data_IF_465208413474
#
_entry.id   IF_465208413474
#
_cell.length_a   1.000
_cell.length_b   1.000
_cell.length_c   1.000
_cell.angle_alpha   90.00
_cell.angle_beta   90.00
_cell.angle_gamma   90.00
#
_symmetry.space_group_name_H-M   'P 1'
#
loop_
_entity.id
_entity.type
_entity.pdbx_description
1 polymer ?
#
# COMPACT_ATOMS: atom_id res chain seq x y z
N UNK A 1 -28.70 22.27 -10.13
CA UNK A 1 -27.93 22.10 -11.34
C UNK A 1 -26.38 22.62 -10.67
N UNK A 2 -25.07 22.02 -10.13
CA UNK A 2 -24.18 22.21 -9.81
C UNK A 2 -23.30 23.00 -10.51
N UNK A 3 -23.20 23.86 -10.73
CA UNK A 3 -22.44 24.50 -12.02
C UNK A 3 -20.72 24.02 -12.05
N UNK A 4 -20.16 22.83 -12.57
CA UNK A 4 -18.68 22.66 -13.12
C UNK A 4 -17.92 23.92 -12.83
N UNK A 5 -17.42 24.70 -11.60
CA UNK A 5 -16.34 25.84 -11.51
C UNK A 5 -15.26 25.47 -12.62
N UNK A 6 -15.50 25.91 -13.82
CA UNK A 6 -14.27 26.22 -14.22
C UNK A 6 -12.88 26.36 -13.93
N UNK A 7 -11.57 25.62 -13.79
CA UNK A 7 -10.06 26.00 -13.75
C UNK A 7 -9.78 26.55 -14.47
N UNK A 8 -10.08 28.18 -14.93
CA UNK A 8 -9.77 28.46 -16.15
C UNK A 8 -8.86 29.72 -15.92
N UNK A 9 -8.59 30.85 -16.71
CA UNK A 9 -7.45 32.01 -16.56
C UNK A 9 -8.73 33.22 -16.62
N UNK A 10 -9.12 34.11 -15.67
CA UNK A 10 -9.67 35.14 -15.87
C UNK A 10 -9.52 36.18 -17.09
N UNK A 11 -8.21 36.32 -17.57
CA UNK A 11 -8.10 36.85 -19.08
C UNK A 11 -8.34 36.40 -20.07
N UNK A 12 -8.09 35.11 -20.36
CA UNK A 12 -7.78 34.40 -21.71
C UNK A 12 -9.04 33.23 -21.60
N UNK A 13 -9.23 33.09 -20.63
CA UNK A 13 -10.54 31.57 -20.38
C UNK A 13 -9.76 30.64 -20.83
N UNK A 14 -8.11 30.38 -20.69
CA UNK A 14 -7.76 29.02 -20.97
C UNK A 14 -8.03 28.36 -20.01
N UNK A 15 -8.14 26.28 -20.16
CA UNK A 15 -7.69 26.02 -19.15
C UNK A 15 -6.28 25.40 -18.99
N UNK A 16 -5.07 25.81 -19.31
CA UNK A 16 -3.78 25.81 -19.31
C UNK A 16 -3.26 26.85 -18.13
N UNK A 17 -3.45 26.51 -17.00
CA UNK A 17 -3.23 27.64 -16.06
C UNK A 17 -2.94 26.54 -14.79
N UNK A 18 -1.84 26.83 -14.34
CA UNK A 18 -0.37 26.74 -13.38
C UNK A 18 -0.83 27.11 -12.12
N UNK A 19 -1.26 26.20 -10.88
CA UNK A 19 -1.49 26.76 -9.52
C UNK A 19 0.13 26.54 -8.70
N UNK A 20 0.49 28.10 -8.05
CA UNK A 20 1.73 27.75 -7.46
C UNK A 20 1.37 27.94 -5.95
N UNK A 21 0.20 28.26 -5.47
CA UNK A 21 0.02 28.01 -4.24
C UNK A 21 -1.63 27.73 -4.20
N UNK A 22 -1.76 26.94 -3.37
CA UNK A 22 -3.37 26.19 -3.10
C UNK A 22 -3.07 26.96 -1.66
N UNK A 23 -4.03 27.11 -0.91
CA UNK A 23 -4.76 27.86 0.31
C UNK A 23 -5.85 26.69 0.96
N UNK A 24 -5.71 26.59 1.85
CA UNK A 24 -7.50 26.02 2.69
C UNK A 24 -7.64 27.14 3.81
N UNK A 25 -8.92 27.47 3.57
CA UNK A 25 -9.41 28.40 4.82
C UNK A 25 -10.53 27.41 5.17
N UNK A 26 -11.42 28.08 6.25
CA UNK A 26 -12.73 27.11 6.64
C UNK A 26 -13.71 27.06 5.64
N UNK A 27 -13.95 27.88 4.74
CA UNK A 27 -14.89 28.16 3.60
C UNK A 27 -14.38 27.45 2.44
N UNK A 28 -13.51 27.88 2.12
CA UNK A 28 -12.70 28.65 0.88
C UNK A 28 -11.38 27.92 0.19
N UNK A 29 -11.19 26.98 -0.39
CA UNK A 29 -9.65 26.92 -1.29
C UNK A 29 -9.70 28.12 -2.31
N UNK A 30 -8.36 28.43 -1.76
CA UNK A 30 -7.98 29.76 -2.85
C UNK A 30 -6.70 29.03 -3.81
N UNK A 31 -7.34 29.24 -4.84
CA UNK A 31 -5.42 29.01 -6.02
C UNK A 31 -5.09 30.27 -6.26
N UNK A 32 -4.13 30.20 -6.58
CA UNK A 32 -3.20 31.29 -7.16
C UNK A 32 -2.58 30.42 -7.86
N UNK A 33 -2.40 31.40 -9.24
CA UNK A 33 -2.32 30.45 -10.78
C UNK A 33 -1.66 31.43 -11.40
N UNK A 34 -0.97 30.68 -12.55
CA UNK A 34 -0.42 31.71 -13.68
C UNK A 34 -0.79 31.02 -15.16
N UNK A 35 -1.82 31.83 -16.17
CA UNK A 35 -1.67 31.20 -17.09
C UNK A 35 -0.59 30.78 -18.22
N UNK A 36 -0.08 29.74 -18.61
CA UNK A 36 1.03 29.68 -19.55
C UNK A 36 0.51 30.47 -20.69
N UNK A 37 -0.74 30.48 -21.69
CA UNK A 37 -0.90 31.32 -22.91
C UNK A 37 -0.36 32.50 -22.59
N UNK A 38 -1.04 33.25 -21.93
CA UNK A 38 -1.02 35.14 -21.73
C UNK A 38 -0.33 35.29 -20.54
N UNK A 39 0.63 34.51 -19.86
CA UNK A 39 1.16 34.91 -18.63
C UNK A 39 0.49 35.70 -17.32
N UNK A 40 -1.05 36.07 -17.35
CA UNK A 40 -1.50 36.30 -16.59
C UNK A 40 -1.69 35.38 -15.15
N UNK A 41 -1.44 36.29 -14.20
CA UNK A 41 -1.39 35.22 -12.41
C UNK A 41 -2.68 36.19 -11.59
N UNK A 42 -3.40 35.34 -11.01
CA UNK A 42 -4.49 35.43 -10.55
C UNK A 42 -5.11 34.51 -9.34
N UNK A 43 -6.17 34.86 -8.35
CA UNK A 43 -6.55 33.81 -7.87
C UNK A 43 -8.19 33.40 -8.19
N UNK A 44 -8.51 32.27 -7.94
CA UNK A 44 -9.58 31.43 -8.20
C UNK A 44 -9.81 31.09 -6.70
N UNK A 45 -11.18 31.64 -6.19
CA UNK A 45 -12.04 31.09 -5.22
C UNK A 45 -13.06 30.14 -5.07
N UNK A 46 -12.61 29.26 -4.29
CA UNK A 46 -13.82 27.54 -4.46
C UNK A 46 -14.27 27.42 -3.21
N UNK A 47 -15.26 27.08 -3.05
CA UNK A 47 -15.77 26.45 -2.12
C UNK A 47 -15.32 25.40 -1.50
N UNK A 48 -15.16 25.03 -0.33
CA UNK A 48 -15.16 23.78 -0.03
C UNK A 48 -15.80 22.67 0.06
N UNK A 49 -17.14 23.22 0.09
CA UNK A 49 -18.22 22.28 -0.16
C UNK A 49 -18.18 21.39 -1.38
N UNK A 50 -17.53 22.42 -2.10
CA UNK A 50 -17.65 21.87 -3.92
C UNK A 50 -16.42 20.91 -3.79
N UNK A 51 -15.55 20.71 -3.03
CA UNK A 51 -14.35 20.16 -3.17
C UNK A 51 -14.06 18.47 -3.63
N UNK A 52 -15.08 17.78 -3.99
CA UNK A 52 -15.05 16.90 -4.83
C UNK A 52 -15.17 17.14 -6.09
N UNK A 53 -16.03 18.11 -7.01
CA UNK A 53 -16.08 18.39 -7.97
C UNK A 53 -14.77 19.39 -8.69
N UNK A 54 -14.15 19.18 -8.06
CA UNK A 54 -12.18 20.08 -8.35
C UNK A 54 -11.52 19.68 -8.32
N UNK A 55 -10.92 18.51 -7.06
CA UNK A 55 -10.07 18.25 -6.56
C UNK A 55 -9.17 17.69 -7.96
N UNK A 56 -9.82 17.05 -8.66
CA UNK A 56 -9.05 16.37 -9.56
C UNK A 56 -8.18 17.03 -10.27
N UNK A 57 -9.26 18.39 -10.85
CA UNK A 57 -8.52 19.62 -11.75
C UNK A 57 -7.47 20.19 -10.72
N UNK A 58 -7.60 20.50 -9.86
CA UNK A 58 -6.72 21.18 -8.99
C UNK A 58 -4.97 20.52 -9.08
N UNK A 59 -5.30 18.97 -8.09
CA UNK A 59 -4.21 18.21 -8.43
C UNK A 59 -3.39 18.23 -9.56
N UNK A 60 -4.33 18.34 -11.28
CA UNK A 60 -3.42 18.55 -12.43
C UNK A 60 -3.05 19.95 -11.99
N UNK A 61 -3.94 21.13 -12.21
CA UNK A 61 -3.29 22.24 -12.02
C UNK A 61 -1.77 22.21 -11.27
N UNK A 62 -1.86 21.82 -10.12
CA UNK A 62 -0.73 22.12 -9.01
C UNK A 62 0.39 20.97 -9.40
N UNK A 63 0.22 20.16 -9.74
CA UNK A 63 1.31 18.95 -9.67
C UNK A 63 2.60 19.39 -11.34
N UNK A 64 2.25 20.24 -11.41
CA UNK A 64 3.20 20.73 -12.99
C UNK A 64 4.02 21.89 -12.81
N UNK A 65 4.52 21.63 -13.63
CA UNK A 65 5.98 22.83 -13.90
C UNK A 65 5.41 24.27 -13.74
N UNK A 66 5.52 25.16 -13.05
CA UNK A 66 4.92 26.82 -12.60
C UNK A 66 5.45 26.88 -14.38
N UNK A 67 6.92 26.93 -14.20
CA UNK A 67 7.38 27.59 -16.08
C UNK A 67 6.97 26.99 -17.16
N UNK A 68 6.51 25.78 -17.40
CA UNK A 68 6.61 25.01 -19.01
C UNK A 68 4.94 24.33 -18.88
N UNK A 69 4.70 24.00 -17.52
CA UNK A 69 3.50 22.99 -17.34
C UNK A 69 3.65 21.80 -17.44
N UNK A 70 4.71 21.25 -18.00
CA UNK A 70 5.44 19.57 -17.99
C UNK A 70 5.26 19.26 -16.41
N UNK A 71 5.45 17.88 -16.92
CA UNK A 71 5.59 17.26 -15.40
C UNK A 71 7.01 17.61 -14.40
N UNK A 72 6.35 17.17 -12.71
CA UNK A 72 7.23 17.33 -12.16
C UNK A 72 7.81 16.34 -10.62
N UNK A 73 8.94 15.86 -10.37
CA UNK A 73 9.50 15.28 -9.62
C UNK A 73 9.58 15.99 -8.47
N UNK A 74 8.90 15.82 -7.16
CA UNK A 74 8.89 16.05 -6.11
C UNK A 74 10.26 15.71 -5.46
N UNK A 75 11.05 16.53 -4.73
CA UNK A 75 12.55 16.22 -4.16
C UNK A 75 12.14 16.22 -2.71
N UNK A 76 11.70 17.25 -2.62
CA UNK A 76 11.07 17.77 -0.65
C UNK A 76 9.70 18.10 -0.36
N UNK A 77 9.37 18.16 0.43
CA UNK A 77 8.31 18.56 1.46
C UNK A 77 8.59 19.12 2.61
N UNK A 78 8.25 19.95 3.23
CA UNK A 78 8.21 20.56 4.35
C UNK A 78 6.75 20.90 5.03
N UNK A 79 6.35 20.99 6.16
CA UNK A 79 5.28 21.37 6.48
C UNK A 79 5.71 22.67 7.76
N UNK A 80 5.10 23.46 7.44
CA UNK A 80 5.06 24.52 8.65
C UNK A 80 3.63 25.06 8.82
N UNK A 81 2.94 24.24 9.93
CA UNK A 81 1.40 24.20 10.14
C UNK A 81 1.15 24.28 9.13
N UNK A 82 -0.18 25.04 8.71
CA UNK A 82 -1.28 24.76 7.84
C UNK A 82 -0.78 24.85 6.44
N UNK A 83 0.45 24.59 6.48
CA UNK A 83 1.42 24.99 4.74
C UNK A 83 2.21 23.57 4.74
N UNK A 84 2.09 23.52 3.72
CA UNK A 84 3.46 22.66 3.03
C UNK A 84 4.36 23.29 1.89
N UNK A 85 5.43 23.35 2.12
CA UNK A 85 6.11 23.49 0.95
C UNK A 85 6.82 22.76 0.10
N UNK A 86 6.42 22.60 -1.16
CA UNK A 86 7.17 21.50 -2.20
C UNK A 86 8.39 22.00 -2.76
N UNK A 87 9.43 21.17 -2.74
CA UNK A 87 10.47 21.93 -4.07
C UNK A 87 10.32 20.56 -4.68
N UNK A 88 10.49 20.83 -5.94
CA UNK A 88 10.05 20.18 -7.40
C UNK A 88 11.50 19.86 -8.46
N UNK A 89 11.56 19.12 -8.98
CA UNK A 89 12.50 19.30 -10.95
C UNK A 89 11.37 19.35 -11.88
N UNK A 90 11.73 19.99 -12.66
CA UNK A 90 10.57 19.60 -14.00
C UNK A 90 11.67 18.61 -14.61
N UNK A 91 11.21 18.03 -14.93
CA UNK A 91 11.06 16.65 -16.18
C UNK A 91 11.76 17.46 -17.15
N UNK A 92 10.99 18.00 -18.09
CA UNK A 92 11.37 18.22 -19.16
C UNK A 92 12.41 19.47 -19.41
N UNK A 93 12.74 20.38 -18.42
CA UNK A 93 13.54 21.65 -18.25
C UNK A 93 14.96 20.81 -17.13
N UNK A 94 15.18 20.01 -16.23
CA UNK A 94 16.06 19.81 -15.66
C UNK A 94 15.96 20.71 -13.95
N UNK A 95 14.98 22.01 -14.21
CA UNK A 95 15.02 23.45 -13.11
C UNK A 95 14.71 22.60 -12.22
N UNK A 96 14.85 23.62 -11.28
CA UNK A 96 14.29 23.54 -9.36
C UNK A 96 13.21 24.48 -9.67
N UNK A 97 11.76 24.20 -9.09
CA UNK A 97 11.46 24.82 -8.39
C UNK A 97 10.29 24.99 -7.41
N UNK A 98 9.53 26.06 -6.91
CA UNK A 98 8.88 25.40 -5.32
C UNK A 98 7.30 26.33 -5.63
N UNK A 99 6.62 25.04 -4.95
CA UNK A 99 5.56 26.07 -4.43
C UNK A 99 4.77 25.78 -3.03
N UNK A 100 3.72 26.06 -2.81
CA UNK A 100 2.85 26.32 -1.16
C UNK A 100 1.42 25.26 -1.92
N UNK A 101 1.43 24.85 -0.49
CA UNK A 101 -0.25 24.06 -0.85
C UNK A 101 -0.47 23.74 0.58
N UNK A 102 -1.71 23.56 1.42
CA UNK A 102 -2.25 23.34 2.55
C UNK A 102 -1.81 22.13 2.73
N UNK A 103 -1.25 21.69 3.69
CA UNK A 103 -0.88 20.61 4.22
C UNK A 103 -1.82 19.45 4.39
N UNK A 104 -3.53 19.92 4.74
CA UNK A 104 -4.52 19.55 4.71
C UNK A 104 -4.81 18.21 3.51
N UNK A 105 -4.41 19.26 2.35
CA UNK A 105 -5.00 18.86 0.54
C UNK A 105 -3.61 18.65 0.24
N UNK A 106 -2.42 18.57 0.73
CA UNK A 106 -1.34 17.65 -0.21
C UNK A 106 -1.79 16.23 -0.68
N UNK A 107 -1.98 15.39 0.55
CA UNK A 107 -2.20 14.03 0.45
C UNK A 107 -3.12 13.76 -0.49
N UNK A 108 -4.18 14.00 -0.85
CA UNK A 108 -5.63 13.58 -1.44
C UNK A 108 -5.16 14.56 -2.59
N UNK A 109 -4.75 15.44 -2.89
CA UNK A 109 -4.46 15.96 -4.43
C UNK A 109 -3.25 15.43 -4.88
N UNK A 110 -2.22 14.90 -4.39
CA UNK A 110 -0.97 14.27 -4.61
C UNK A 110 -1.79 12.55 -5.05
N UNK A 111 -1.89 11.79 -4.42
CA UNK A 111 -2.60 10.65 -4.83
C UNK A 111 -3.37 10.31 -6.14
N UNK A 112 -4.47 11.61 -5.99
CA UNK A 112 -5.49 12.10 -7.67
C UNK A 112 -4.31 11.91 -8.67
N UNK A 113 -2.92 12.59 -8.52
CA UNK A 113 -1.85 13.29 -9.49
C UNK A 113 -1.66 11.78 -9.96
N UNK A 114 -0.66 11.10 -8.85
CA UNK A 114 -0.38 9.53 -9.40
C UNK A 114 -1.22 8.63 -9.84
N UNK A 115 -2.31 8.80 -9.28
CA UNK A 115 -3.16 7.81 -10.05
C UNK A 115 -3.48 8.22 -11.29
N UNK A 116 -3.51 8.99 -12.12
CA UNK A 116 -3.75 9.63 -13.39
C UNK A 116 -2.48 8.94 -14.32
N UNK A 117 -1.78 8.66 -14.04
CA UNK A 117 -0.32 7.98 -14.67
C UNK A 117 -0.82 6.72 -14.77
N UNK A 118 -0.83 6.28 -13.54
CA UNK A 118 -1.14 4.72 -13.85
C UNK A 118 -2.55 4.31 -14.51
N UNK A 119 -3.74 4.95 -14.52
CA UNK A 119 -4.63 4.99 -15.31
C UNK A 119 -4.15 4.96 -17.12
N UNK A 120 -3.37 6.21 -17.83
CA UNK A 120 -2.99 6.40 -18.69
C UNK A 120 -2.12 4.71 -19.09
N UNK A 121 -1.19 4.50 -18.35
CA UNK A 121 -0.49 2.95 -18.80
C UNK A 121 -1.48 1.69 -19.15
N UNK A 122 -2.18 1.58 -18.19
CA UNK A 122 -2.96 0.50 -18.10
C UNK A 122 -4.33 0.51 -19.50
N UNK A 123 -4.62 1.74 -19.44
CA UNK A 123 -4.92 1.89 -20.98
C UNK A 123 -4.26 1.86 -22.34
N UNK A 124 -2.77 1.90 -22.25
CA UNK A 124 -2.22 1.85 -23.06
C UNK A 124 -2.27 -0.03 -23.02
N UNK A 125 -1.57 -0.63 -22.21
CA UNK A 125 -1.50 -2.14 -21.85
C UNK A 125 -2.79 -2.66 -22.71
N UNK A 126 -3.97 -2.29 -22.07
CA UNK A 126 -4.98 -2.80 -22.85
C UNK A 126 -5.30 -2.78 -24.46
N UNK A 127 -5.02 -1.27 -24.67
CA UNK A 127 -5.01 -1.02 -26.19
C UNK A 127 -4.09 -2.17 -27.01
N UNK A 128 -3.03 -2.27 -26.68
CA UNK A 128 -2.34 -3.02 -27.04
C UNK A 128 -2.22 -4.76 -27.35
N UNK A 129 -2.36 -5.50 -25.98
CA UNK A 129 -3.44 -6.94 -26.24
C UNK A 129 -4.56 -7.06 -27.14
N UNK A 130 -5.33 -5.87 -27.01
CA UNK A 130 -6.58 -6.35 -27.92
C UNK A 130 -6.17 -6.09 -29.48
N UNK A 131 -4.95 -6.08 -30.21
CA UNK A 131 -4.83 -6.09 -31.03
C UNK A 131 -3.97 -7.70 -32.03
N UNK A 132 -3.89 -8.30 -30.78
CA UNK A 132 -2.88 -9.67 -31.70
C UNK A 132 -3.43 -10.64 -30.81
N UNK A 133 -4.79 -11.29 -30.82
CA UNK A 133 -5.07 -12.22 -30.04
C UNK A 133 -6.50 -12.37 -30.38
N UNK A 134 -7.27 -13.41 -31.27
CA UNK A 134 -8.28 -13.64 -31.42
C UNK A 134 -8.47 -14.93 -31.52
N UNK A 135 -10.08 -15.52 -31.14
CA UNK A 135 -10.30 -16.73 -30.47
C UNK A 135 -11.75 -16.87 -31.45
N UNK A 136 -12.00 -18.14 -31.61
CA UNK A 136 -13.22 -18.72 -32.58
C UNK A 136 -14.01 -18.80 -31.48
N UNK A 137 -15.42 -17.77 -31.43
CA UNK A 137 -16.51 -18.21 -30.76
C UNK A 137 -16.75 -19.88 -31.24
N UNK A 138 -17.65 -20.61 -30.04
CA UNK A 138 -17.40 -21.99 -30.35
C UNK A 138 -19.41 -22.20 -30.86
N UNK A 139 -20.06 -21.05 -30.25
CA UNK A 139 -21.23 -21.45 -30.80
C UNK A 139 -21.88 -20.37 -32.46
N UNK A 140 -21.07 -19.56 -32.83
CA UNK A 140 -21.15 -18.78 -33.76
C UNK A 140 -20.24 -18.89 -35.03
N UNK A 141 -19.10 -19.28 -34.47
CA UNK A 141 -18.00 -19.76 -35.08
C UNK A 141 -16.80 -18.37 -35.98
N UNK A 142 -17.51 -17.23 -35.40
CA UNK A 142 -17.03 -16.04 -35.67
C UNK A 142 -15.66 -16.06 -34.74
N UNK A 143 -14.50 -15.25 -35.25
CA UNK A 143 -13.70 -14.53 -34.56
C UNK A 143 -13.92 -13.27 -34.23
N UNK A 144 -13.77 -13.45 -32.73
CA UNK A 144 -13.78 -12.64 -31.47
C UNK A 144 -12.78 -12.43 -31.11
N UNK A 145 -12.05 -10.90 -30.08
CA UNK A 145 -11.23 -10.56 -29.45
C UNK A 145 -11.13 -11.83 -27.64
N UNK A 146 -9.71 -12.31 -27.47
CA UNK A 146 -9.72 -13.32 -26.59
C UNK A 146 -10.18 -12.36 -25.25
N UNK A 147 -10.11 -11.41 -25.49
CA UNK A 147 -10.15 -10.26 -24.17
C UNK A 147 -11.73 -10.05 -23.59
N UNK A 148 -12.46 -10.37 -24.62
CA UNK A 148 -14.46 -10.11 -24.97
C UNK A 148 -14.94 -11.11 -23.81
N UNK A 149 -15.60 -10.54 -22.79
CA UNK A 149 -16.26 -11.00 -22.06
C UNK A 149 -17.63 -12.24 -22.70
N UNK A 150 -17.93 -11.47 -24.10
CA UNK A 150 -19.24 -11.83 -24.88
C UNK A 150 -18.95 -11.70 -26.32
N UNK A 151 -19.26 -12.83 -27.33
CA UNK A 151 -19.28 -12.72 -28.83
C UNK A 151 -19.71 -11.33 -29.38
N UNK A 152 -19.13 -10.44 -29.86
CA UNK A 152 -19.74 -9.66 -30.48
C UNK A 152 -21.11 -10.04 -31.32
N UNK A 153 -21.33 -11.21 -31.85
CA UNK A 153 -21.94 -11.76 -32.64
C UNK A 153 -23.31 -12.58 -32.69
N UNK A 154 -22.85 -12.91 -31.46
CA UNK A 154 -23.84 -13.81 -31.28
C UNK A 154 -24.51 -13.96 -29.39
N UNK A 155 -23.76 -13.29 -28.67
CA UNK A 155 -23.96 -12.54 -27.49
C UNK A 155 -23.61 -14.18 -25.99
N UNK A 156 -22.79 -14.99 -26.82
CA UNK A 156 -22.26 -16.24 -26.07
C UNK A 156 -21.33 -15.59 -25.05
N UNK A 157 -21.58 -16.06 -24.02
CA UNK A 157 -20.53 -16.09 -22.69
C UNK A 157 -18.98 -16.48 -22.87
N UNK A 158 -17.67 -15.90 -23.17
CA UNK A 158 -16.62 -16.67 -23.67
C UNK A 158 -15.76 -17.22 -22.27
N UNK A 159 -16.39 -16.46 -21.11
CA UNK A 159 -15.35 -16.87 -19.83
C UNK A 159 -14.93 -18.59 -19.75
N UNK A 160 -15.98 -19.23 -19.62
CA UNK A 160 -15.92 -20.90 -19.72
C UNK A 160 -14.85 -21.53 -21.05
N UNK A 161 -15.10 -20.51 -22.18
CA UNK A 161 -14.28 -20.72 -23.71
C UNK A 161 -12.64 -20.47 -23.22
N UNK A 162 -11.99 -19.47 -22.64
CA UNK A 162 -11.16 -19.31 -22.19
C UNK A 162 -10.75 -20.16 -21.33
N UNK A 163 -10.91 -21.03 -20.36
CA UNK A 163 -10.58 -21.76 -19.32
C UNK A 163 -10.40 -23.06 -20.15
N UNK A 164 -11.11 -23.14 -21.38
CA UNK A 164 -11.13 -24.73 -22.39
C UNK A 164 -9.78 -23.92 -23.54
N UNK A 165 -9.21 -23.30 -23.69
CA UNK A 165 -8.13 -22.69 -24.73
C UNK A 165 -6.91 -23.27 -24.36
N UNK A 166 -6.14 -23.89 -24.99
CA UNK A 166 -5.21 -24.41 -25.52
C UNK A 166 -4.12 -22.51 -25.61
N UNK A 167 -4.05 -21.91 -25.12
CA UNK A 167 -3.46 -20.82 -25.24
C UNK A 167 -3.26 -19.71 -24.65
N UNK A 168 -2.41 -19.21 -24.27
CA UNK A 168 -1.85 -18.41 -23.22
C UNK A 168 -2.40 -17.19 -23.48
N UNK A 169 -2.89 -16.63 -22.37
CA UNK A 169 -3.45 -15.28 -22.31
C UNK A 169 -1.99 -14.17 -22.25
N UNK A 170 -1.38 -14.71 -21.88
CA UNK A 170 -0.17 -13.54 -21.94
C UNK A 170 0.68 -13.49 -23.14
N UNK A 171 0.35 -14.28 -23.82
CA UNK A 171 1.82 -14.44 -24.87
C UNK A 171 1.17 -14.82 -26.28
N UNK A 172 -0.33 -15.78 -26.16
CA UNK A 172 -0.88 -16.40 -27.73
C UNK A 172 -0.43 -17.28 -27.87
N UNK A 173 0.72 -18.16 -27.04
CA UNK A 173 1.45 -19.16 -27.14
C UNK A 173 0.09 -20.57 -26.97
N UNK A 174 0.36 -21.76 -27.51
CA UNK A 174 0.06 -22.63 -27.77
C UNK A 174 0.87 -23.22 -26.23
N UNK A 175 -0.49 -23.69 -25.32
CA UNK A 175 -0.29 -24.27 -24.46
C UNK A 175 -0.26 -25.96 -24.15
N UNK A 176 0.83 -26.48 -23.83
CA UNK A 176 0.51 -28.03 -23.56
C UNK A 176 -0.45 -28.25 -22.56
N UNK A 177 -1.27 -29.65 -22.95
CA UNK A 177 -2.21 -30.48 -21.69
C UNK A 177 -1.32 -30.45 -20.59
N UNK A 178 -1.55 -29.86 -19.34
CA UNK A 178 -1.39 -30.35 -18.07
C UNK A 178 -0.30 -28.96 -17.43
N UNK A 179 -0.34 -28.45 -18.42
CA UNK A 179 0.71 -27.40 -18.07
C UNK A 179 0.45 -26.56 -16.94
N UNK A 180 1.25 -26.28 -15.66
CA UNK A 180 1.23 -24.78 -14.87
C UNK A 180 1.60 -23.48 -15.24
N UNK A 181 2.60 -23.24 -16.20
CA UNK A 181 2.61 -22.15 -16.69
C UNK A 181 3.55 -22.01 -17.91
N UNK A 182 3.10 -20.97 -19.08
CA UNK A 182 3.24 -21.13 -20.10
C UNK A 182 4.43 -21.45 -20.28
N UNK A 183 5.08 -22.51 -21.37
CA UNK A 183 6.40 -22.45 -21.97
C UNK A 183 7.15 -21.44 -22.91
N UNK A 184 6.62 -20.77 -22.93
CA UNK A 184 7.07 -19.59 -23.93
C UNK A 184 7.01 -18.26 -22.88
N UNK A 185 6.18 -17.69 -22.32
CA UNK A 185 6.64 -16.56 -21.38
C UNK A 185 6.78 -17.02 -20.00
N UNK A 186 6.42 -17.87 -19.37
CA UNK A 186 6.96 -18.20 -18.21
C UNK A 186 5.26 -17.82 -17.59
N UNK A 187 4.18 -17.18 -18.04
CA UNK A 187 3.01 -16.74 -17.39
C UNK A 187 2.35 -18.19 -16.55
N UNK A 188 2.16 -17.61 -15.17
CA UNK A 188 1.83 -18.89 -14.78
C UNK A 188 0.05 -19.25 -15.19
N UNK A 189 -0.29 -20.84 -15.56
CA UNK A 189 -1.83 -20.51 -16.00
C UNK A 189 -2.48 -21.33 -15.05
N UNK A 190 -3.65 -20.59 -15.43
CA UNK A 190 -4.77 -21.30 -13.65
C UNK A 190 -4.91 -22.50 -14.11
N UNK A 191 -4.52 -23.37 -13.19
CA UNK A 191 -5.30 -24.97 -12.81
C UNK A 191 -6.67 -24.31 -12.13
N UNK A 192 -7.49 -25.24 -12.70
CA UNK A 192 -9.00 -24.81 -12.29
C UNK A 192 -8.92 -26.33 -10.68
N UNK A 193 -8.80 -26.26 -9.87
CA UNK A 193 -9.03 -27.15 -8.83
C UNK A 193 -10.91 -27.00 -8.55
N UNK A 194 -11.44 -27.67 -8.92
CA UNK A 194 -13.17 -27.54 -8.23
C UNK A 194 -13.20 -27.64 -7.14
N UNK A 195 -14.72 -26.84 -6.60
CA UNK A 195 -15.31 -26.34 -5.63
C UNK A 195 -14.47 -26.19 -4.56
N UNK A 196 -14.88 -25.16 -3.74
CA UNK A 196 -16.14 -24.68 -3.14
C UNK A 196 -16.71 -22.81 -3.16
N UNK A 197 -17.46 -22.51 -3.30
CA UNK A 197 -17.87 -21.16 -2.93
C UNK A 197 -17.46 -20.24 -1.74
N UNK A 198 -17.45 -19.41 -1.58
CA UNK A 198 -17.58 -18.27 -1.19
C UNK A 198 -17.09 -16.64 -1.38
N UNK A 199 -17.99 -16.01 -2.09
CA UNK A 199 -17.72 -14.27 -2.25
C UNK A 199 -16.26 -13.56 -2.32
N UNK A 200 -15.64 -13.18 -3.20
CA UNK A 200 -15.09 -11.62 -3.83
C UNK A 200 -15.80 -10.83 -4.01
N UNK A 201 -16.07 -9.45 -3.43
CA UNK A 201 -16.30 -8.33 -3.77
C UNK A 201 -14.72 -7.36 -3.29
N UNK A 202 -14.12 -7.39 -3.98
CA UNK A 202 -13.02 -6.67 -4.37
C UNK A 202 -13.13 -4.84 -3.93
N UNK A 203 -13.29 -4.71 -2.81
CA UNK A 203 -12.94 -2.97 -2.34
C UNK A 203 -11.27 -2.99 -2.27
N UNK A 204 -10.48 -1.97 -3.61
CA UNK A 204 -9.10 -1.77 -3.12
C UNK A 204 -8.50 -0.78 -2.52
N UNK A 205 -8.91 -0.66 -0.91
CA UNK A 205 -8.51 0.52 -0.15
C UNK A 205 -8.54 -0.72 1.16
N UNK A 206 -7.42 -1.62 1.77
CA UNK A 206 -6.82 -1.59 2.72
C UNK A 206 -6.20 -2.76 2.72
N UNK A 207 -4.80 -2.64 2.87
CA UNK A 207 -3.99 -3.58 2.67
C UNK A 207 -3.16 -3.27 4.08
N UNK A 208 -3.93 -3.77 5.02
CA UNK A 208 -3.53 -4.27 6.56
C UNK A 208 -3.18 -5.70 6.54
N UNK A 209 -1.76 -5.75 6.82
CA UNK A 209 -1.91 -7.60 7.12
C UNK A 209 -1.74 -7.90 8.72
N UNK A 210 -3.00 -8.94 8.70
CA UNK A 210 -2.70 -8.99 10.55
C UNK A 210 -1.44 -10.09 10.60
N UNK A 211 -1.04 -9.29 11.94
CA UNK A 211 0.44 -10.31 12.53
C UNK A 211 -0.16 -11.69 12.90
N UNK A 212 0.29 -12.78 12.46
CA UNK A 212 0.14 -13.97 12.49
C UNK A 212 0.62 -14.17 13.84
N UNK A 213 1.37 -13.20 14.40
CA UNK A 213 2.33 -13.55 15.87
C UNK A 213 1.04 -13.12 16.85
N UNK A 214 0.42 -12.43 16.84
CA UNK A 214 -0.29 -11.69 17.75
C UNK A 214 -1.75 -10.86 17.80
N UNK A 215 -2.56 -11.33 15.91
CA UNK A 215 -3.30 -11.10 15.83
C UNK A 215 -3.60 -9.63 15.24
N UNK A 216 -2.78 -8.58 15.88
CA UNK A 216 -2.75 -7.07 15.35
C UNK A 216 -2.65 -6.85 13.78
N UNK A 217 -3.51 -6.10 13.93
CA UNK A 217 -3.54 -5.35 12.07
C UNK A 217 -2.15 -4.63 12.00
N UNK A 218 -1.67 -4.60 10.92
CA UNK A 218 -0.46 -3.88 10.59
C UNK A 218 -0.32 -3.48 9.61
N UNK A 219 0.09 -1.82 9.80
CA UNK A 219 0.02 -0.83 8.57
C UNK A 219 1.48 -1.12 7.98
N UNK A 220 1.56 -1.74 6.88
CA UNK A 220 2.22 -1.71 5.72
C UNK A 220 3.79 -1.61 5.87
N UNK A 221 4.27 -1.50 7.57
CA UNK A 221 5.44 -1.50 8.04
C UNK A 221 6.11 -2.61 8.48
N UNK A 222 7.21 -3.11 7.72
CA UNK A 222 7.52 -4.62 7.92
C UNK A 222 7.93 -5.49 9.39
N UNK A 223 7.00 -4.34 10.18
CA UNK A 223 7.57 -4.37 11.57
C UNK A 223 5.87 -4.47 12.69
N UNK A 224 5.71 -5.56 12.76
CA UNK A 224 3.98 -5.53 13.81
C UNK A 224 4.57 -4.80 15.39
N UNK A 225 3.74 -3.41 15.16
CA UNK A 225 4.14 -2.51 16.59
C UNK A 225 3.62 -2.94 17.93
N UNK A 226 2.66 -4.50 17.92
CA UNK A 226 2.14 -4.47 19.01
C UNK A 226 3.11 -5.88 19.51
N UNK A 227 4.11 -6.55 18.79
CA UNK A 227 4.80 -7.65 18.96
C UNK A 227 5.79 -7.76 18.80
N UNK A 228 6.87 -6.72 17.70
CA UNK A 228 7.80 -6.88 16.99
C UNK A 228 8.34 -7.54 16.03
N UNK A 229 6.78 -8.15 15.88
CA UNK A 229 7.79 -9.42 14.32
C UNK A 229 7.55 -8.37 13.08
N UNK A 230 9.13 -9.67 12.31
CA UNK A 230 9.06 -9.13 11.00
C UNK A 230 8.37 -9.71 9.99
N UNK A 231 7.76 -9.04 9.26
CA UNK A 231 7.00 -9.64 8.65
C UNK A 231 7.09 -9.96 7.08
N UNK A 232 8.50 -9.90 6.65
CA UNK A 232 9.34 -9.53 5.65
C UNK A 232 10.34 -10.26 5.79
N UNK A 233 11.11 -10.93 4.89
CA UNK A 233 12.12 -11.56 4.69
C UNK A 233 13.88 -10.68 4.92
N UNK A 234 14.59 -10.55 5.74
CA UNK A 234 15.05 -9.51 5.54
C UNK A 234 16.23 -9.47 4.28
N UNK A 235 16.54 -10.78 4.46
CA UNK A 235 17.56 -10.55 3.09
C UNK A 235 16.51 -10.86 1.36
N UNK A 236 15.47 -10.98 0.97
CA UNK A 236 15.11 -10.85 -0.29
C UNK A 236 13.65 -9.98 -0.42
N UNK A 237 13.15 -9.35 0.53
CA UNK A 237 12.26 -8.73 1.30
C UNK A 237 10.42 -9.19 0.83
N UNK A 238 10.59 -11.04 0.78
CA UNK A 238 9.19 -11.13 0.16
C UNK A 238 8.75 -11.16 1.47
N UNK A 239 7.18 -11.21 1.25
CA UNK A 239 6.29 -11.72 2.83
C UNK A 239 6.39 -12.96 3.02
N UNK A 240 6.34 -13.48 4.13
CA UNK A 240 7.11 -14.22 5.04
C UNK A 240 5.46 -15.03 5.14
N UNK A 241 5.76 -16.33 4.93
CA UNK A 241 4.23 -17.23 5.32
C UNK A 241 3.70 -17.29 6.74
N UNK A 242 3.03 -17.43 7.04
CA UNK A 242 2.29 -17.59 8.46
C UNK A 242 3.38 -18.66 9.35
N UNK A 243 4.00 -18.78 10.35
CA UNK A 243 4.43 -19.79 10.52
C UNK A 243 6.16 -20.07 10.42
N UNK A 244 6.26 -19.16 9.16
CA UNK A 244 7.67 -19.48 8.43
C UNK A 244 9.02 -19.54 9.30
N UNK A 245 9.24 -21.24 9.71
CA UNK A 245 10.71 -21.27 9.89
C UNK A 245 12.08 -20.21 9.36
N UNK A 246 11.59 -20.42 7.84
CA UNK A 246 12.52 -19.66 6.42
C UNK A 246 11.66 -19.46 5.80
N UNK A 247 12.28 -18.52 5.37
CA UNK A 247 11.85 -18.12 3.63
C UNK A 247 11.89 -19.00 2.57
N UNK A 248 10.74 -18.88 2.60
CA UNK A 248 9.95 -19.88 1.19
C UNK A 248 10.74 -19.29 -0.30
N UNK A 249 11.42 -17.98 -0.82
CA UNK A 249 11.48 -17.84 -1.59
C UNK A 249 13.50 -18.22 -1.55
N UNK A 250 14.20 -17.40 -0.39
CA UNK A 250 15.72 -17.82 -0.64
C UNK A 250 16.19 -18.42 0.65
N UNK A 251 15.46 -18.98 1.36
CA UNK A 251 15.78 -20.18 2.78
C UNK A 251 16.30 -19.53 3.77
N UNK A 252 16.81 -18.06 3.66
CA UNK A 252 17.09 -17.49 5.23
C UNK A 252 16.12 -17.78 6.19
N UNK A 253 16.98 -17.86 7.48
CA UNK A 253 16.16 -18.01 8.51
C UNK A 253 15.12 -16.67 9.09
N UNK A 254 14.10 -17.42 9.17
CA UNK A 254 13.14 -16.38 10.09
C UNK A 254 12.92 -15.66 11.09
N UNK A 255 13.48 -14.73 11.86
CA UNK A 255 13.53 -14.46 13.50
C UNK A 255 12.56 -14.53 13.95
N UNK A 256 11.73 -15.35 14.89
CA UNK A 256 10.78 -15.65 15.66
C UNK A 256 10.92 -14.85 16.98
N UNK A 257 9.81 -14.20 17.05
CA UNK A 257 9.36 -13.43 18.52
C UNK A 257 10.13 -14.22 19.06
N UNK A 258 10.70 -13.70 20.20
CA UNK A 258 11.23 -14.29 21.22
C UNK A 258 9.89 -14.35 22.22
N UNK A 259 9.52 -15.41 22.66
CA UNK A 259 9.27 -15.80 24.08
C UNK A 259 9.62 -15.17 24.77
N UNK A 260 8.36 -14.06 25.40
CA UNK A 260 8.62 -13.23 26.67
C UNK A 260 9.08 -14.21 27.81
N UNK A 261 10.65 -14.25 28.14
CA UNK A 261 11.01 -14.57 29.66
C UNK A 261 10.38 -14.04 30.64
N UNK A 262 9.36 -15.08 31.01
CA UNK A 262 8.33 -14.09 32.00
C UNK A 262 9.17 -14.24 33.47
N UNK A 263 9.79 -13.68 33.36
CA UNK A 263 10.43 -12.94 34.82
C UNK A 263 9.37 -13.01 35.92
N UNK A 264 10.08 -14.11 36.88
CA UNK A 264 9.46 -14.44 37.92
C UNK A 264 7.62 -14.23 38.96
N UNK A 265 7.21 -15.39 38.34
CA UNK A 265 5.87 -15.76 39.30
C UNK A 265 5.78 -16.91 40.11
N UNK A 266 7.00 -17.51 39.92
CA UNK A 266 7.33 -18.68 40.94
C UNK A 266 8.08 -18.01 41.92
N UNK A 267 7.76 -19.51 43.09
CA UNK A 267 8.48 -19.58 44.53
C UNK A 267 8.80 -21.40 44.87
N UNK A 268 10.11 -21.08 45.06
CA UNK A 268 10.39 -22.43 45.22
C UNK A 268 10.27 -22.84 46.69
N UNK A 269 9.58 -24.50 46.50
CA UNK A 269 9.19 -24.74 48.11
C UNK A 269 10.11 -24.72 48.63
N UNK A 270 10.29 -24.51 50.29
CA UNK A 270 11.28 -24.68 50.88
C UNK A 270 11.39 -25.84 51.36
N UNK A 271 10.67 -26.83 51.41
CA UNK A 271 11.05 -28.29 51.67
C UNK A 271 11.25 -29.03 50.47
N UNK A 272 11.08 -29.04 49.70
CA UNK A 272 11.57 -29.94 48.11
C UNK A 272 12.53 -29.22 47.14
N UNK A 273 12.32 -27.87 47.18
CA UNK A 273 13.02 -27.10 45.89
C UNK A 273 12.35 -27.07 44.55
N UNK A 274 10.93 -27.74 44.86
CA UNK A 274 10.32 -27.23 43.41
C UNK A 274 9.65 -25.95 43.17
N UNK A 275 9.81 -25.56 42.08
CA UNK A 275 9.12 -24.18 41.94
C UNK A 275 7.70 -24.34 41.65
N UNK A 276 7.22 -23.44 42.41
CA UNK A 276 5.41 -23.50 42.40
C UNK A 276 4.64 -21.65 42.10
N UNK A 277 4.28 -21.89 41.18
CA UNK A 277 3.59 -20.71 40.67
C UNK A 277 2.70 -19.96 41.62
N UNK A 278 3.26 -18.63 42.13
CA UNK A 278 2.56 -17.73 42.78
C UNK A 278 0.71 -17.96 42.82
N UNK A 279 0.34 -18.07 44.00
CA UNK A 279 -1.23 -18.20 44.34
C UNK A 279 -1.68 -19.66 44.58
N UNK A 280 -0.62 -20.80 44.91
CA UNK A 280 -1.07 -21.86 44.94
C UNK A 280 -1.12 -21.91 46.29
N UNK A 281 -2.16 -23.01 47.25
CA UNK A 281 -1.98 -22.73 48.34
C UNK A 281 -1.20 -24.39 49.11
N UNK A 282 -0.93 -24.86 47.95
CA UNK A 282 0.07 -26.36 48.04
C UNK A 282 1.15 -26.37 47.55
N UNK A 283 2.43 -27.03 47.33
CA UNK A 283 3.27 -27.58 46.50
C UNK A 283 2.86 -28.53 45.94
N UNK A 284 2.69 -29.18 44.43
CA UNK A 284 1.83 -30.21 43.89
C UNK A 284 2.88 -31.12 43.77
N UNK A 285 4.39 -30.86 44.27
CA UNK A 285 5.48 -31.91 44.28
C UNK A 285 5.75 -32.77 45.54
N UNK A 286 4.99 -32.02 46.82
CA UNK A 286 5.75 -32.85 48.48
C UNK A 286 4.46 -32.45 48.87
N UNK A 287 3.54 -31.90 48.61
CA UNK A 287 1.98 -31.14 49.24
C UNK A 287 2.67 -30.34 50.08
N UNK A 288 3.44 -29.38 50.66
CA UNK A 288 3.90 -28.19 51.74
C UNK A 288 2.91 -27.10 51.44
N UNK A 289 2.55 -26.77 52.46
CA UNK A 289 1.46 -25.56 52.25
C UNK A 289 2.01 -24.08 52.11
N UNK A 290 1.82 -23.51 51.10
CA UNK A 290 2.32 -22.41 50.74
C UNK A 290 1.53 -20.64 50.79
N UNK A 291 0.78 -21.30 51.79
CA UNK A 291 0.11 -19.53 52.16
C UNK A 291 1.35 -18.74 52.65
N UNK A 292 2.38 -19.21 53.33
CA UNK A 292 3.16 -18.02 54.60
C UNK A 292 4.15 -17.79 53.90
N UNK A 293 4.68 -18.00 52.27
CA UNK A 293 6.37 -17.69 51.62
C UNK A 293 6.33 -16.57 51.19
N UNK A 294 6.03 -14.99 51.13
CA UNK A 294 6.62 -14.23 50.42
C UNK A 294 7.25 -14.15 49.62
N UNK A 295 7.38 -13.05 48.35
CA UNK A 295 8.65 -13.00 47.68
C UNK A 295 9.44 -11.94 48.22
N UNK A 296 10.62 -12.38 48.25
CA UNK A 296 11.42 -11.77 48.68
C UNK A 296 11.96 -10.46 47.95
N UNK A 297 11.84 -9.32 47.65
CA UNK A 297 12.42 -8.29 46.84
C UNK A 297 14.13 -8.44 47.41
N UNK A 298 14.83 -8.32 46.37
CA UNK A 298 16.35 -8.38 45.66
C UNK A 298 17.00 -7.27 46.13
N UNK A 299 17.57 -6.99 46.94
CA UNK A 299 18.71 -5.82 47.78
C UNK A 299 20.12 -5.66 46.37
N UNK A 300 19.88 -4.52 46.11
CA UNK A 300 20.70 -3.75 45.42
C UNK A 300 21.86 -3.34 46.16
N UNK A 301 22.77 -3.91 46.35
CA UNK A 301 24.23 -3.40 46.50
C UNK A 301 24.98 -3.28 45.63
N UNK A 302 25.27 -1.99 45.71
CA UNK A 302 26.10 -1.82 44.24
C UNK A 302 27.62 -1.49 45.15
N UNK A 303 28.74 -1.98 44.48
CA UNK A 303 29.90 -2.14 44.83
C UNK A 303 30.88 -1.32 44.13
N UNK A 304 31.34 -0.49 44.83
CA UNK A 304 32.40 0.69 43.62
C UNK A 304 33.51 -0.27 43.94
N UNK A 305 34.17 -0.16 43.11
CA UNK A 305 35.50 -0.18 42.90
C UNK A 305 36.62 0.87 42.35
N UNK A 306 37.15 1.27 43.34
CA UNK A 306 37.82 2.60 43.66
C UNK A 306 39.09 2.33 44.18
N UNK A 307 40.60 2.44 43.52
CA UNK A 307 41.49 1.69 43.48
C UNK A 307 41.65 2.23 44.76
N UNK A 308 42.96 1.39 45.34
CA UNK A 308 44.23 1.38 46.38
C UNK A 308 45.66 1.19 45.31
N UNK A 309 46.04 2.32 45.29
CA UNK A 309 47.72 2.04 45.40
C UNK A 309 48.63 2.00 46.00
N UNK A 310 49.62 1.11 45.91
CA UNK A 310 50.81 0.82 46.51
C UNK A 310 51.53 0.23 45.70
#
# INVERSE_FOLDING_TARGET
MLSKKLLICSKCKSENIIGYQIIQTNKQIIVNYRCIGCGNRDEIKLDISEKEYFSEGLSNLFFRCYKCGGPIIIEEKKDNGRAAKIVYQCIERGRRGKKKISSVLYHDLRTLYLNKDIKKEQNITISLLDKQSKIECPKCKNMVNVNSKFCSFCGTNLKEVKLKSNICTNCGAQIKKGSNFCTKCGAPLQKSRVDSEVDESDDPFENYVECHFCGASVPDNNICPACGAELKCRKCNILLKPGAKFCHSCGEKVPQPMEEEEENNYLECPECGEKVSIGYTFCTGCGYNMEEVEPSKGNNKNGSQEKEGL
#
